data_IF_608493705587
#
_entry.id   IF_608493705587
#
_cell.length_a   1.000
_cell.length_b   1.000
_cell.length_c   1.000
_cell.angle_alpha   90.00
_cell.angle_beta   90.00
_cell.angle_gamma   90.00
#
_symmetry.space_group_name_H-M   'P 1'
#
loop_
_entity.id
_entity.type
_entity.pdbx_description
1 polymer ?
#
# COMPACT_ATOMS: atom_id res chain seq x y z
N UNK A 1 18.20 -13.95 11.97
CA UNK A 1 17.70 -15.50 12.20
C UNK A 1 16.24 -15.58 12.04
N UNK A 2 15.62 -16.03 10.70
CA UNK A 2 14.74 -15.98 10.37
C UNK A 2 13.55 -16.98 11.38
N UNK A 3 12.27 -16.46 11.87
CA UNK A 3 11.34 -17.33 12.48
C UNK A 3 10.31 -17.94 11.63
N UNK A 4 9.92 -19.03 11.77
CA UNK A 4 8.45 -19.41 10.83
C UNK A 4 7.29 -19.39 11.42
N UNK A 5 6.50 -18.22 10.70
CA UNK A 5 5.35 -17.48 11.39
C UNK A 5 4.40 -18.79 11.17
N UNK A 6 3.65 -19.21 12.05
CA UNK A 6 2.50 -20.08 12.06
C UNK A 6 1.43 -19.77 11.25
N UNK A 7 0.38 -20.81 10.18
CA UNK A 7 -0.33 -21.08 9.93
C UNK A 7 -1.45 -20.00 9.85
N UNK A 8 -1.33 -18.98 10.19
CA UNK A 8 -1.96 -17.72 10.41
C UNK A 8 -1.60 -16.60 9.60
N UNK A 9 -0.08 -16.68 8.96
CA UNK A 9 -0.25 -15.99 7.90
C UNK A 9 -0.24 -16.44 6.74
N UNK A 10 -1.43 -15.31 6.36
CA UNK A 10 -2.01 -15.77 5.06
C UNK A 10 -0.88 -15.37 3.90
N UNK A 11 -0.33 -16.37 2.68
CA UNK A 11 0.88 -15.94 1.91
C UNK A 11 -0.15 -14.02 1.07
N UNK A 12 1.25 -13.80 1.10
CA UNK A 12 0.80 -12.08 0.80
C UNK A 12 1.04 -12.32 -0.97
N UNK A 13 0.31 -12.37 -1.61
CA UNK A 13 -0.01 -12.70 -2.63
C UNK A 13 0.23 -12.03 -3.85
N UNK A 14 0.19 -9.87 -3.22
CA UNK A 14 0.76 -9.16 -4.89
C UNK A 14 0.94 -8.03 -4.52
N UNK A 15 0.69 -7.40 -2.80
CA UNK A 15 1.41 -5.78 -2.93
C UNK A 15 1.76 -5.62 -1.41
N UNK A 16 2.70 -5.87 -1.07
CA UNK A 16 3.77 -5.31 0.52
C UNK A 16 4.34 -4.67 0.50
N UNK A 17 4.99 -4.19 1.11
CA UNK A 17 6.26 -3.40 1.70
C UNK A 17 6.85 -3.84 3.26
N UNK A 18 7.88 -3.58 3.27
CA UNK A 18 8.34 -3.86 4.55
C UNK A 18 8.89 -2.18 4.91
N UNK A 19 8.41 -1.88 6.29
CA UNK A 19 8.81 -0.47 6.78
C UNK A 19 9.00 -0.62 8.72
N UNK A 20 9.95 -0.06 8.61
CA UNK A 20 10.69 -0.28 9.87
C UNK A 20 10.50 -1.86 10.91
N UNK A 21 10.72 -2.41 9.82
CA UNK A 21 10.48 -4.10 10.32
C UNK A 21 8.78 -4.12 10.35
N UNK A 22 7.82 -3.81 10.14
CA UNK A 22 6.56 -4.04 10.00
C UNK A 22 6.36 -4.82 8.50
N UNK A 23 5.34 -5.49 8.34
CA UNK A 23 5.26 -6.32 7.01
C UNK A 23 3.94 -5.61 6.69
N UNK A 24 3.38 -4.34 5.72
CA UNK A 24 2.55 -4.09 5.25
C UNK A 24 1.85 -4.46 4.06
N UNK A 25 0.73 -4.63 4.29
CA UNK A 25 0.02 -5.19 2.96
C UNK A 25 -1.44 -4.47 2.02
N UNK A 26 -1.52 -4.34 1.28
CA UNK A 26 -3.10 -3.95 0.63
C UNK A 26 -3.65 -5.15 -0.06
N UNK A 27 -4.67 -5.11 0.89
CA UNK A 27 -5.91 -6.73 0.46
C UNK A 27 -7.16 -6.23 0.46
N UNK A 28 -7.94 -5.96 -0.35
CA UNK A 28 -9.39 -6.16 -0.51
C UNK A 28 -9.82 -4.38 -0.27
N UNK A 29 -9.55 -3.98 -0.53
CA UNK A 29 -9.39 -2.44 -0.39
C UNK A 29 -9.13 -1.53 1.12
N UNK A 30 -8.19 -2.28 1.84
CA UNK A 30 -8.39 -2.79 2.89
C UNK A 30 -6.37 -2.51 3.34
N UNK A 31 -6.18 -1.57 3.79
CA UNK A 31 -4.26 -1.84 4.51
C UNK A 31 -4.26 -2.35 5.81
N UNK A 32 -3.48 -3.42 5.79
CA UNK A 32 -3.13 -3.98 6.89
C UNK A 32 -1.89 -4.46 7.40
N UNK A 33 -1.36 -4.23 8.02
CA UNK A 33 -0.19 -4.19 9.15
C UNK A 33 0.37 -6.00 9.59
N UNK A 34 0.84 -6.43 10.22
CA UNK A 34 1.40 -7.63 10.65
C UNK A 34 1.91 -8.11 12.05
N UNK A 35 1.02 -7.74 13.27
CA UNK A 35 1.43 -7.93 14.38
C UNK A 35 1.99 -9.26 14.35
N UNK A 36 3.61 -9.38 15.16
CA UNK A 36 4.19 -10.28 15.41
C UNK A 36 4.42 -11.09 16.60
N UNK A 37 3.35 -10.06 17.21
CA UNK A 37 3.19 -9.92 18.81
C UNK A 37 2.28 -11.35 19.01
N UNK A 38 0.87 -10.94 18.58
CA UNK A 38 0.02 -11.70 18.53
C UNK A 38 -0.72 -12.63 17.22
N UNK A 39 0.85 -12.81 16.14
CA UNK A 39 0.57 -13.44 15.12
C UNK A 39 -0.49 -13.11 14.10
N UNK A 40 -1.11 -11.64 14.22
CA UNK A 40 -2.76 -11.52 13.03
C UNK A 40 -2.39 -10.03 12.22
N UNK A 41 -3.21 -10.30 11.33
CA UNK A 41 -3.22 -8.89 10.44
C UNK A 41 -3.87 -7.88 10.96
N UNK A 42 -3.74 -7.06 11.11
CA UNK A 42 -4.64 -5.62 11.69
C UNK A 42 -4.85 -4.60 10.64
N UNK A 43 -5.85 -3.97 10.88
CA UNK A 43 -6.35 -2.92 9.68
C UNK A 43 -5.36 -1.76 10.18
N UNK A 44 -5.21 -0.98 9.12
CA UNK A 44 -4.08 0.51 9.53
C UNK A 44 -5.42 1.00 9.48
N UNK A 45 -5.66 2.06 10.30
CA UNK A 45 -6.54 3.39 11.05
C UNK A 45 -6.25 4.36 10.20
N UNK A 46 -7.28 5.55 9.96
CA UNK A 46 -6.63 6.99 9.70
C UNK A 46 -6.48 6.58 7.88
N UNK A 47 -7.00 5.93 6.98
CA UNK A 47 -5.97 6.03 5.45
C UNK A 47 -7.85 6.20 4.93
N UNK A 48 -8.87 6.42 5.23
CA UNK A 48 -10.26 6.29 5.06
C UNK A 48 -9.97 7.27 3.94
N UNK A 49 -9.62 8.51 3.52
CA UNK A 49 -9.32 9.30 2.24
C UNK A 49 -8.86 8.48 1.04
N UNK A 50 -8.16 7.07 1.31
CA UNK A 50 -7.65 6.50 0.41
C UNK A 50 -8.38 5.72 -0.62
N UNK A 51 -8.65 6.08 -1.49
CA UNK A 51 -10.04 5.02 -2.44
C UNK A 51 -10.11 3.62 -2.43
N UNK A 52 -10.39 2.66 -2.30
CA UNK A 52 -10.62 1.36 -2.62
C UNK A 52 -10.25 1.08 -4.04
N UNK A 53 -9.28 0.29 -4.08
CA UNK A 53 -8.78 0.15 -5.41
C UNK A 53 -8.62 -1.33 -5.45
N UNK A 54 -8.77 -1.85 -7.21
CA UNK A 54 -8.56 -3.59 -7.44
C UNK A 54 -7.40 -3.30 -6.60
N UNK A 55 -7.49 -4.98 -5.58
CA UNK A 55 -6.04 -5.32 -5.01
C UNK A 55 -4.86 -5.38 -5.68
N UNK A 56 -5.11 -5.80 -7.12
CA UNK A 56 -3.96 -6.14 -8.00
C UNK A 56 -3.28 -5.23 -8.88
N UNK A 57 -3.82 -3.76 -8.68
CA UNK A 57 -3.43 -2.92 -9.46
C UNK A 57 -2.57 -1.43 -8.23
N UNK A 58 -2.83 -2.14 -7.13
CA UNK A 58 -1.86 -1.51 -5.82
C UNK A 58 -0.73 -2.26 -5.55
N UNK A 59 0.50 -1.07 -5.55
CA UNK A 59 2.19 -1.20 -5.39
C UNK A 59 2.52 -0.28 -4.13
N UNK A 60 2.81 -1.06 -2.94
CA UNK A 60 3.11 -0.22 -1.82
C UNK A 60 5.15 -0.20 -1.72
N UNK A 61 5.21 0.53 -1.50
CA UNK A 61 6.82 0.74 -1.31
C UNK A 61 7.26 1.90 0.16
N UNK A 62 8.35 1.03 0.77
CA UNK A 62 8.62 2.53 1.83
C UNK A 62 9.27 3.81 1.11
N UNK A 63 9.03 4.63 1.70
CA UNK A 63 9.35 6.13 1.34
C UNK A 63 9.68 6.74 2.80
N UNK A 64 10.80 6.60 2.64
CA UNK A 64 11.74 6.99 3.85
C UNK A 64 10.79 7.19 5.53
N UNK A 65 10.23 5.67 5.61
CA UNK A 65 9.51 5.50 7.41
C UNK A 65 8.57 5.65 6.83
N UNK A 66 7.89 6.20 5.62
CA UNK A 66 6.33 5.81 5.36
C UNK A 66 6.32 5.04 4.42
N UNK A 67 4.46 4.86 4.26
CA UNK A 67 4.26 3.97 3.01
C UNK A 67 3.55 4.84 2.07
N UNK A 68 4.61 4.53 1.03
CA UNK A 68 4.29 4.98 -0.52
C UNK A 68 3.33 3.90 -1.28
N UNK A 69 1.88 4.79 -1.97
CA UNK A 69 0.86 3.30 -2.47
C UNK A 69 0.54 4.24 -4.16
N UNK A 70 0.71 3.47 -4.97
CA UNK A 70 0.96 3.32 -6.41
C UNK A 70 -0.96 2.99 -7.03
N UNK A 71 -1.68 3.41 -7.96
CA UNK A 71 -2.65 2.54 -8.48
C UNK A 71 -2.67 2.92 -9.91
N UNK A 72 -2.96 2.31 -10.68
CA UNK A 72 -3.79 3.04 -11.64
C UNK A 72 -5.59 3.00 -11.68
N UNK A 73 -5.55 3.83 -12.71
CA UNK A 73 -7.12 4.43 -12.71
C UNK A 73 -7.92 4.82 -14.01
N UNK A 74 -8.44 4.26 -14.83
CA UNK A 74 -9.34 4.47 -16.02
C UNK A 74 -9.80 5.62 -15.77
N UNK A 75 -9.61 6.70 -16.72
CA UNK A 75 -10.19 8.05 -17.10
C UNK A 75 -11.22 7.72 -18.02
N UNK A 76 -12.00 8.50 -17.69
CA UNK A 76 -13.26 8.15 -18.11
C UNK A 76 -13.74 9.05 -19.75
N UNK A 77 -13.21 9.75 -19.87
CA UNK A 77 -13.04 11.08 -20.55
C UNK A 77 -11.82 11.13 -21.99
N UNK A 78 -10.64 10.29 -21.64
CA UNK A 78 -10.30 9.88 -23.00
C UNK A 78 -11.07 8.55 -23.37
N UNK A 79 -10.65 9.36 -25.10
CA UNK A 79 -11.54 8.44 -26.38
C UNK A 79 -10.28 6.90 -26.32
N UNK A 80 -9.21 7.49 -25.95
CA UNK A 80 -8.48 6.09 -26.14
C UNK A 80 -8.43 5.02 -25.02
N UNK A 81 -8.99 5.57 -23.71
CA UNK A 81 -9.71 4.59 -22.73
C UNK A 81 -8.16 4.60 -21.71
N UNK A 82 -6.95 5.92 -21.28
CA UNK A 82 -6.14 6.18 -21.15
C UNK A 82 -6.48 5.86 -19.36
N UNK A 83 -5.56 5.62 -18.66
CA UNK A 83 -5.19 4.99 -17.41
C UNK A 83 -4.42 6.66 -16.62
N UNK A 84 -4.63 7.29 -15.64
CA UNK A 84 -4.04 7.89 -14.67
C UNK A 84 -3.57 7.10 -13.51
N UNK A 85 -1.89 7.12 -13.21
CA UNK A 85 -0.90 6.66 -12.27
C UNK A 85 -1.32 7.56 -11.45
N UNK A 86 -1.89 6.99 -10.00
CA UNK A 86 -2.08 8.17 -8.86
C UNK A 86 -0.89 7.44 -7.55
N UNK A 87 -0.78 8.45 -6.78
CA UNK A 87 0.46 7.81 -6.00
C UNK A 87 -0.38 8.83 -4.18
N UNK A 88 -0.45 8.09 -3.18
CA UNK A 88 -0.53 8.44 -1.58
C UNK A 88 0.52 7.98 -1.02
N UNK A 89 0.86 9.12 -0.10
CA UNK A 89 1.72 8.85 0.89
C UNK A 89 1.37 9.12 2.03
N UNK A 90 1.46 8.09 2.91
CA UNK A 90 0.53 7.91 4.38
C UNK A 90 1.87 7.80 5.61
N UNK A 91 1.93 8.94 6.41
CA UNK A 91 2.98 8.51 7.40
C UNK A 91 2.51 7.70 8.29
N UNK A 92 3.18 7.31 9.04
CA UNK A 92 2.87 6.41 9.74
C UNK A 92 2.95 6.03 11.54
N UNK A 93 2.13 6.26 12.34
CA UNK A 93 1.89 6.42 13.61
C UNK A 93 1.85 5.28 14.74
N UNK A 94 3.01 5.01 15.50
CA UNK A 94 2.80 4.04 16.34
C UNK A 94 2.15 4.62 17.93
N UNK A 95 0.90 3.89 18.06
CA UNK A 95 0.30 4.52 19.08
C UNK A 95 0.33 3.36 20.36
N UNK A 96 0.53 4.46 21.28
CA UNK A 96 0.69 3.64 23.06
C UNK A 96 -0.20 2.35 23.34
N UNK A 97 -1.67 2.14 22.84
CA UNK A 97 -2.19 0.72 22.25
C UNK A 97 -1.63 0.06 22.14
N UNK A 98 -0.44 0.21 20.80
CA UNK A 98 0.02 -0.68 20.04
C UNK A 98 -0.56 -0.68 18.74
N UNK A 99 -1.42 -0.37 17.95
CA UNK A 99 -2.03 -0.06 16.89
C UNK A 99 -0.68 1.08 16.07
N UNK A 100 -1.32 0.59 14.89
CA UNK A 100 -0.52 1.72 13.69
C UNK A 100 -1.80 2.30 13.17
N UNK A 101 -1.59 3.80 13.16
CA UNK A 101 -2.59 4.60 12.17
C UNK A 101 -1.50 5.05 11.17
N UNK A 102 -2.70 5.69 9.83
CA UNK A 102 -2.31 6.87 9.34
C UNK A 102 -2.47 7.67 8.45
N UNK A 103 -1.62 7.98 8.29
CA UNK A 103 -2.11 9.79 8.04
C UNK A 103 -1.98 10.23 6.46
N UNK A 104 -2.68 10.56 5.80
CA UNK A 104 -2.44 10.62 4.33
C UNK A 104 -1.75 12.10 4.27
N UNK A 105 -0.33 12.25 3.98
CA UNK A 105 0.27 13.69 3.66
C UNK A 105 -0.10 14.17 2.25
N UNK A 106 0.05 12.97 1.29
CA UNK A 106 0.20 13.63 -0.25
C UNK A 106 -1.21 12.39 -1.24
N UNK A 107 -1.74 12.69 -1.71
CA UNK A 107 -2.81 12.15 -2.66
C UNK A 107 -2.60 12.90 -3.81
N UNK A 108 -2.01 12.35 -5.02
CA UNK A 108 -1.70 13.03 -6.55
C UNK A 108 -1.95 12.39 -7.56
N UNK A 109 -2.56 12.49 -8.50
CA UNK A 109 -1.87 12.08 -9.73
C UNK A 109 -0.79 12.50 -10.32
N UNK A 110 0.16 11.21 -10.87
CA UNK A 110 1.68 11.23 -10.44
C UNK A 110 1.74 11.39 -12.56
N UNK A 111 0.76 10.21 -13.43
CA UNK A 111 1.24 10.30 -14.80
C UNK A 111 -0.12 10.22 -14.99
N UNK A 112 -0.46 10.61 -16.54
CA UNK A 112 -0.70 9.76 -17.31
C UNK A 112 -0.66 8.80 -18.33
N UNK A 113 -1.27 7.90 -18.87
CA UNK A 113 -0.39 6.40 -19.41
C UNK A 113 -1.30 5.95 -20.33
N UNK A 114 -1.46 4.74 -21.48
CA UNK A 114 -1.95 4.58 -22.33
C UNK A 114 -2.60 3.14 -21.18
N UNK A 115 -3.79 2.66 -21.93
CA UNK A 115 -4.10 1.87 -21.39
C UNK A 115 -3.37 0.29 -21.17
N UNK A 116 -2.95 0.41 -22.00
CA UNK A 116 -1.52 -0.97 -22.08
C UNK A 116 -0.76 -1.05 -20.52
N UNK A 117 -0.71 0.13 -20.60
CA UNK A 117 0.54 0.46 -19.15
C UNK A 117 -0.34 -0.46 -17.89
N UNK A 118 0.70 -0.88 -17.12
CA UNK A 118 0.31 -1.37 -15.63
C UNK A 118 1.60 -0.76 -14.69
N UNK A 119 1.32 -0.66 -13.32
CA UNK A 119 2.46 -0.51 -12.27
C UNK A 119 2.80 -2.34 -12.06
N UNK A 120 3.75 -2.23 -12.39
CA UNK A 120 4.37 -3.50 -11.81
C UNK A 120 4.89 -4.05 -10.66
N UNK A 121 5.62 -3.12 -10.11
CA UNK A 121 6.57 -2.81 -8.65
C UNK A 121 6.58 -1.53 -8.68
N UNK A 122 6.94 -1.38 -7.26
CA UNK A 122 7.17 0.27 -6.72
C UNK A 122 8.38 -0.22 -5.21
N UNK A 123 9.45 0.51 -5.97
CA UNK A 123 10.37 0.20 -5.02
C UNK A 123 11.21 1.84 -4.45
N UNK A 124 11.71 1.64 -3.55
CA UNK A 124 12.17 2.85 -2.79
C UNK A 124 13.89 3.31 -3.15
N UNK A 125 13.82 4.68 -3.88
CA UNK A 125 15.38 4.96 -3.73
C UNK A 125 15.80 4.90 -2.87
N UNK A 126 17.05 3.90 -2.70
CA UNK A 126 17.82 4.75 -1.60
C UNK A 126 19.01 5.52 -2.29
N UNK A 127 18.96 6.60 -1.39
CA UNK A 127 19.85 7.92 -1.40
C UNK A 127 20.69 7.72 -0.61
#
# INVERSE_FOLDING_TARGET
RWERVGRKMRWVWHSYCVIENVIYQYNDGKFEWFDTNVRLWKTLEGVEEVPKVVRKSARLADYGGKMAVLWDQLVPSSGDGNKMIWCAVIALERRNSGNIWGKVERHDAVLLVPKSCRVECALAATV
#
